data_IF_289915555059
#
_entry.id   IF_289915555059
#
_cell.length_a   1.000
_cell.length_b   1.000
_cell.length_c   1.000
_cell.angle_alpha   90.00
_cell.angle_beta   90.00
_cell.angle_gamma   90.00
#
_symmetry.space_group_name_H-M   'P 1'
#
loop_
_entity.id
_entity.type
_entity.pdbx_description
1 polymer ?
#
# COMPACT_ATOMS: atom_id res chain seq x y z
N UNK A 1 -12.17 -14.40 41.86
CA UNK A 1 -12.35 -13.29 40.37
C UNK A 1 -11.13 -12.94 39.48
N UNK A 2 -9.91 -12.91 40.33
CA UNK A 2 -8.74 -12.68 39.86
C UNK A 2 -8.15 -13.51 38.60
N UNK A 3 -8.89 -14.66 38.57
CA UNK A 3 -8.42 -16.37 37.99
C UNK A 3 -9.11 -16.08 36.53
N UNK A 4 -10.65 -15.87 36.45
CA UNK A 4 -10.99 -15.38 35.41
C UNK A 4 -10.39 -13.74 34.35
N UNK A 5 -10.73 -13.26 35.67
CA UNK A 5 -10.35 -11.64 34.73
C UNK A 5 -8.49 -11.72 34.01
N UNK A 6 -7.83 -12.99 34.32
CA UNK A 6 -6.17 -13.55 33.74
C UNK A 6 -6.58 -14.19 32.84
N UNK A 7 -7.66 -15.31 32.96
CA UNK A 7 -8.05 -16.22 31.81
C UNK A 7 -8.64 -15.23 30.34
N UNK A 8 -9.31 -14.48 30.54
CA UNK A 8 -9.93 -13.48 29.69
C UNK A 8 -8.79 -12.66 28.99
N UNK A 9 -7.93 -11.70 29.58
CA UNK A 9 -7.27 -10.65 29.29
C UNK A 9 -5.74 -12.19 28.30
N UNK A 10 -5.12 -13.01 28.79
CA UNK A 10 -4.75 -14.14 28.03
C UNK A 10 -5.45 -14.14 26.70
N UNK A 11 -6.89 -14.41 26.55
CA UNK A 11 -7.57 -14.71 25.12
C UNK A 11 -7.43 -13.57 24.33
N UNK A 12 -7.80 -12.33 24.99
CA UNK A 12 -7.83 -10.96 24.10
C UNK A 12 -6.08 -10.50 23.63
N UNK A 13 -5.54 -10.97 24.55
CA UNK A 13 -3.74 -10.45 23.91
C UNK A 13 -3.71 -11.43 23.15
N UNK A 14 -3.90 -13.20 22.95
CA UNK A 14 -3.65 -14.13 22.06
C UNK A 14 -4.35 -13.70 20.87
N UNK A 15 -5.42 -13.03 20.77
CA UNK A 15 -6.66 -12.19 19.79
C UNK A 15 -6.07 -11.20 19.37
N UNK A 16 -5.60 -10.51 20.03
CA UNK A 16 -5.13 -9.29 19.50
C UNK A 16 -3.83 -8.93 18.56
N UNK A 17 -3.05 -10.06 19.43
CA UNK A 17 -1.13 -10.65 18.86
C UNK A 17 -1.68 -11.23 17.26
N UNK A 18 -2.83 -11.94 17.29
CA UNK A 18 -3.27 -12.83 16.11
C UNK A 18 -3.43 -11.77 14.86
N UNK A 19 -4.11 -11.23 15.48
CA UNK A 19 -4.72 -10.11 14.23
C UNK A 19 -3.64 -8.93 13.79
N UNK A 20 -2.91 -8.91 14.48
CA UNK A 20 -1.42 -7.66 13.41
C UNK A 20 -0.48 -8.84 13.03
N UNK A 21 -0.36 -9.73 13.45
CA UNK A 21 0.61 -10.91 12.89
C UNK A 21 -0.27 -11.04 11.33
N UNK A 22 -1.85 -11.12 11.50
CA UNK A 22 -2.25 -11.26 9.72
C UNK A 22 -2.23 -10.10 9.00
N UNK A 23 -1.55 -8.66 9.50
CA UNK A 23 -1.86 -7.65 8.87
C UNK A 23 -0.16 -7.59 7.94
N UNK A 24 -0.84 -6.83 6.76
CA UNK A 24 0.09 -6.82 5.65
C UNK A 24 0.38 -5.75 5.07
N UNK A 25 1.86 -5.19 4.58
CA UNK A 25 1.56 -4.64 3.56
C UNK A 25 1.12 -4.75 2.17
N UNK A 26 0.17 -4.42 2.06
CA UNK A 26 -0.27 -4.48 0.39
C UNK A 26 0.53 -3.72 -1.06
N UNK A 27 1.01 -4.65 -2.09
CA UNK A 27 1.76 -4.37 -3.06
C UNK A 27 0.69 -4.83 -4.39
N UNK A 28 0.78 -4.14 -5.30
CA UNK A 28 -0.21 -3.89 -6.44
C UNK A 28 0.96 -3.91 -7.61
N UNK A 29 0.82 -5.08 -8.09
CA UNK A 29 1.84 -4.84 -9.53
C UNK A 29 1.17 -5.43 -10.67
N UNK A 30 0.77 -4.40 -11.46
CA UNK A 30 0.14 -4.36 -12.88
C UNK A 30 1.54 -4.79 -13.77
N UNK A 31 1.39 -5.35 -14.60
CA UNK A 31 2.50 -5.88 -15.85
C UNK A 31 1.64 -6.06 -17.25
N UNK A 32 2.06 -6.03 -18.32
CA UNK A 32 1.07 -5.56 -19.61
C UNK A 32 1.31 -7.23 -20.00
N UNK A 33 2.20 -7.89 -19.84
CA UNK A 33 2.99 -9.35 -20.73
C UNK A 33 3.05 -10.34 -19.53
N UNK A 34 2.92 -9.98 -18.08
CA UNK A 34 3.54 -11.07 -17.34
C UNK A 34 4.71 -11.87 -17.16
N UNK A 35 5.43 -10.75 -17.96
CA UNK A 35 7.33 -10.08 -17.25
C UNK A 35 7.06 -10.25 -15.68
N UNK A 36 8.60 -10.91 -15.69
CA UNK A 36 9.31 -10.64 -14.05
C UNK A 36 9.30 -9.82 -13.40
N UNK A 37 8.67 -9.40 -12.48
CA UNK A 37 8.85 -8.26 -11.56
C UNK A 37 10.48 -7.11 -12.06
N UNK A 38 10.05 -5.99 -12.60
CA UNK A 38 11.46 -5.70 -12.71
C UNK A 38 12.03 -4.84 -11.66
N UNK A 39 12.97 -5.24 -10.77
CA UNK A 39 13.39 -4.73 -9.59
C UNK A 39 14.45 -3.60 -9.92
N UNK A 40 14.17 -3.01 -10.95
CA UNK A 40 15.63 -1.93 -11.28
C UNK A 40 14.29 -0.82 -10.51
N UNK A 41 15.54 0.62 -10.42
CA UNK A 41 14.92 1.67 -9.95
C UNK A 41 13.57 2.45 -10.97
N UNK A 42 12.41 2.51 -10.28
CA UNK A 42 11.21 2.85 -11.08
C UNK A 42 12.22 4.60 -11.96
N UNK A 43 11.89 4.00 -12.64
CA UNK A 43 11.64 5.88 -13.83
C UNK A 43 10.62 6.65 -13.41
N UNK A 44 9.84 6.91 -12.50
CA UNK A 44 9.01 7.22 -12.04
C UNK A 44 8.36 6.81 -10.57
N UNK A 45 8.57 7.72 -9.62
CA UNK A 45 7.95 7.20 -8.63
C UNK A 45 7.27 8.66 -7.82
N UNK A 46 5.86 8.73 -7.54
CA UNK A 46 5.05 10.02 -7.14
C UNK A 46 3.92 9.07 -6.13
N UNK A 47 3.90 9.53 -4.88
CA UNK A 47 3.52 9.35 -3.75
C UNK A 47 1.79 10.50 -4.01
N UNK A 48 1.08 9.88 -4.12
CA UNK A 48 -0.47 10.64 -4.44
C UNK A 48 -1.44 10.58 -2.98
N UNK A 49 -2.36 11.65 -2.71
CA UNK A 49 -2.81 11.68 -1.34
C UNK A 49 -3.91 11.11 -1.90
N UNK A 50 -4.43 10.45 -1.22
CA UNK A 50 -6.45 9.45 -0.74
C UNK A 50 -6.83 9.82 0.01
N UNK A 51 -7.61 10.11 -0.03
CA UNK A 51 -8.80 10.53 1.10
C UNK A 51 -9.57 9.31 1.16
N UNK A 52 -10.16 9.26 2.65
CA UNK A 52 -11.35 8.26 2.73
C UNK A 52 -11.42 6.94 2.42
N UNK A 53 -9.91 6.35 2.56
CA UNK A 53 -9.77 4.83 1.68
C UNK A 53 -9.92 4.92 0.29
N UNK A 54 -9.85 6.23 -0.03
CA UNK A 54 -10.16 6.12 -1.79
C UNK A 54 -11.06 6.85 -2.35
N UNK A 55 -12.11 7.22 -1.34
CA UNK A 55 -13.08 7.26 -2.05
C UNK A 55 -13.20 8.70 -2.85
N UNK A 56 -11.92 9.47 -2.34
CA UNK A 56 -11.73 11.13 -2.74
C UNK A 56 -10.58 11.19 -3.06
N UNK A 57 -10.23 11.64 -4.15
CA UNK A 57 -8.39 11.37 -4.80
C UNK A 57 -8.10 11.17 -6.48
N UNK A 58 -8.97 11.66 -7.59
CA UNK A 58 -8.51 11.17 -8.82
C UNK A 58 -7.04 11.50 -9.10
N UNK A 59 -6.35 10.57 -8.80
CA UNK A 59 -4.93 10.68 -9.67
C UNK A 59 -4.74 10.22 -10.72
N UNK A 60 -4.54 11.24 -12.10
CA UNK A 60 -4.83 10.47 -13.77
C UNK A 60 -2.87 11.14 -13.80
N UNK A 61 -2.05 9.49 -13.85
CA UNK A 61 -0.67 9.31 -14.46
C UNK A 61 -0.72 9.19 -16.25
N UNK A 62 -0.67 9.98 -16.82
CA UNK A 62 -0.40 10.12 -18.09
C UNK A 62 1.11 9.38 -18.59
N UNK A 63 1.06 8.31 -18.57
CA UNK A 63 1.95 7.16 -19.14
C UNK A 63 2.76 7.65 -20.11
N UNK A 64 2.39 8.20 -21.34
CA UNK A 64 2.87 8.87 -21.94
C UNK A 64 3.77 9.56 -22.47
N UNK A 65 3.52 10.60 -21.12
CA UNK A 65 4.47 11.65 -20.83
C UNK A 65 5.38 11.25 -20.06
N UNK A 66 4.78 10.18 -18.64
CA UNK A 66 5.91 9.76 -18.48
C UNK A 66 7.43 8.97 -19.34
N UNK A 67 6.85 7.99 -20.17
CA UNK A 67 7.82 7.39 -21.25
C UNK A 67 8.45 7.39 -22.30
N UNK A 68 7.12 8.73 -22.69
CA UNK A 68 7.63 9.79 -24.05
C UNK A 68 7.54 8.13 -25.18
N UNK A 69 8.73 7.44 -25.96
CA UNK A 69 8.51 6.78 -26.91
C UNK A 69 8.79 5.59 -26.20
N UNK A 70 9.31 5.07 -25.39
CA UNK A 70 9.23 4.11 -24.33
C UNK A 70 8.26 3.10 -23.79
N UNK A 71 8.14 1.84 -23.75
CA UNK A 71 6.85 1.11 -23.69
C UNK A 71 6.56 1.01 -22.30
N UNK A 72 5.80 0.83 -21.73
CA UNK A 72 5.45 0.67 -20.29
C UNK A 72 5.57 -0.57 -19.90
N UNK A 73 6.51 -1.22 -18.93
CA UNK A 73 6.74 -2.43 -18.84
C UNK A 73 5.76 -2.89 -17.61
N UNK A 74 6.07 -2.21 -16.38
CA UNK A 74 4.94 -2.03 -15.22
C UNK A 74 4.62 -0.85 -14.37
N UNK A 75 3.30 -0.94 -14.16
CA UNK A 75 2.95 -0.15 -13.21
C UNK A 75 2.38 -0.75 -12.02
N UNK A 76 3.26 -0.44 -10.65
CA UNK A 76 3.15 -0.46 -9.65
C UNK A 76 2.44 0.34 -7.91
N UNK A 77 1.22 0.12 -7.56
CA UNK A 77 0.88 0.64 -6.66
C UNK A 77 1.73 0.26 -5.31
N UNK A 78 2.12 0.66 -4.03
CA UNK A 78 2.68 0.16 -2.96
C UNK A 78 1.91 0.94 -2.10
N UNK A 79 1.43 0.03 -0.77
CA UNK A 79 1.44 0.94 0.63
C UNK A 79 2.95 0.67 1.81
N UNK A 80 3.41 1.99 1.99
CA UNK A 80 4.53 1.93 2.73
C UNK A 80 4.20 1.72 3.76
N UNK A 81 5.04 1.75 5.01
CA UNK A 81 4.74 1.65 6.56
C UNK A 81 4.32 2.76 6.97
N UNK A 82 4.84 3.83 6.23
CA UNK A 82 4.30 5.16 6.73
C UNK A 82 3.30 5.63 5.87
N UNK A 83 2.52 5.47 4.97
CA UNK A 83 1.29 5.46 4.19
C UNK A 83 0.17 4.65 5.37
N UNK A 84 0.68 3.84 5.78
CA UNK A 84 -0.42 2.95 6.90
C UNK A 84 -0.51 3.33 8.34
N UNK A 85 0.65 4.26 8.78
CA UNK A 85 1.00 4.60 9.69
C UNK A 85 0.13 6.35 9.85
N UNK A 86 0.22 6.96 8.70
CA UNK A 86 -0.55 7.90 8.48
C UNK A 86 -2.14 7.91 8.44
N UNK A 87 -2.45 6.49 7.71
CA UNK A 87 -4.21 6.28 7.29
C UNK A 87 -4.11 5.86 9.09
N UNK A 88 -3.74 5.24 9.93
CA UNK A 88 -3.76 5.04 11.05
C UNK A 88 -4.13 6.18 11.85
N UNK A 89 -3.29 6.84 12.16
CA UNK A 89 -3.09 8.32 12.72
C UNK A 89 -4.15 9.01 12.54
N UNK A 90 -4.60 9.26 11.12
CA UNK A 90 -5.80 10.18 10.53
C UNK A 90 -7.06 9.42 10.84
N UNK A 91 -7.40 8.20 11.73
CA UNK A 91 -8.36 7.51 10.93
C UNK A 91 -9.01 6.95 9.79
N UNK A 92 -7.89 6.66 8.82
CA UNK A 92 -8.67 6.27 7.63
C UNK A 92 -8.75 7.79 6.93
N UNK A 93 -8.95 9.01 7.07
CA UNK A 93 -8.94 10.21 6.57
C UNK A 93 -7.95 9.93 5.20
N UNK A 94 -6.87 10.17 5.92
CA UNK A 94 -5.71 10.17 4.99
C UNK A 94 -4.87 9.02 4.69
N UNK A 95 -5.02 8.45 3.49
CA UNK A 95 -4.69 7.02 3.02
C UNK A 95 -3.68 7.29 1.54
N UNK A 96 -2.48 7.53 2.06
CA UNK A 96 -1.40 8.15 0.63
C UNK A 96 -1.00 6.78 0.12
N UNK A 97 -0.46 6.90 -0.98
CA UNK A 97 -0.34 5.55 -1.83
C UNK A 97 0.91 5.84 -2.67
N UNK A 98 1.74 5.16 -2.98
CA UNK A 98 2.91 5.42 -3.83
C UNK A 98 2.77 4.62 -5.24
N UNK A 99 2.54 5.38 -5.96
CA UNK A 99 2.76 4.71 -7.35
C UNK A 99 4.21 4.93 -8.21
N UNK A 100 4.16 3.63 -8.79
CA UNK A 100 6.11 3.90 -9.43
C UNK A 100 5.69 3.08 -10.69
N UNK A 101 6.61 3.54 -11.92
CA UNK A 101 5.80 3.23 -13.30
C UNK A 101 7.51 2.99 -13.70
N UNK A 102 7.89 2.24 -14.56
CA UNK A 102 8.78 1.29 -15.37
C UNK A 102 8.72 1.53 -16.59
N UNK A 103 9.81 2.40 -17.06
CA UNK A 103 9.70 2.68 -18.84
C UNK A 103 11.22 1.86 -18.90
N UNK A 104 10.71 1.10 -20.77
CA UNK A 104 12.24 0.21 -20.92
C UNK A 104 11.67 0.54 -22.59
#
# INVERSE_FOLDING_TARGET
MSLLRDQRIRRTVAATLACVVLSGCATVTLTQQGERTISSHPTYEKREAFFLWGLVGDHWIDVRKVCGTQNVQQMQTQFTFLDELFTFITLGIYAPRTAKVWCR
#
